data_IF_566098556715
#
_entry.id   IF_566098556715
#
_cell.length_a   1.000
_cell.length_b   1.000
_cell.length_c   1.000
_cell.angle_alpha   90.00
_cell.angle_beta   90.00
_cell.angle_gamma   90.00
#
_symmetry.space_group_name_H-M   'P 1'
#
loop_
_entity.id
_entity.type
_entity.pdbx_description
1 polymer ?
#
# COMPACT_ATOMS: atom_id res chain seq x y z
N UNK A 1 -57.93 8.03 -15.92
CA UNK A 1 -57.38 6.69 -16.25
C UNK A 1 -55.48 6.86 -16.27
N UNK A 2 -55.49 6.72 -15.14
CA UNK A 2 -54.25 5.27 -14.51
C UNK A 2 -52.87 5.58 -15.05
N UNK A 3 -51.99 5.55 -14.36
CA UNK A 3 -50.62 5.95 -14.43
C UNK A 3 -50.33 4.15 -14.20
N UNK A 4 -48.93 4.02 -14.32
CA UNK A 4 -47.99 2.47 -13.95
C UNK A 4 -46.41 2.92 -13.79
N UNK A 5 -46.49 2.74 -12.53
CA UNK A 5 -45.11 2.71 -12.07
C UNK A 5 -44.90 1.18 -12.56
N UNK A 6 -43.57 1.30 -13.01
CA UNK A 6 -42.71 -0.10 -12.75
C UNK A 6 -41.27 0.19 -12.61
N UNK A 7 -41.25 -0.14 -11.10
CA UNK A 7 -40.34 -0.58 -10.45
C UNK A 7 -40.27 -1.90 -10.57
N UNK A 8 -39.36 -2.83 -10.66
CA UNK A 8 -39.17 -4.31 -10.42
C UNK A 8 -38.29 -4.75 -11.60
N UNK A 9 -37.18 -5.59 -11.26
CA UNK A 9 -36.43 -6.57 -12.14
C UNK A 9 -35.04 -6.08 -11.78
N UNK A 10 -34.73 -6.85 -9.82
CA UNK A 10 -33.33 -7.85 -9.94
C UNK A 10 -33.56 -8.67 -10.60
N UNK A 11 -32.50 -8.59 -11.40
CA UNK A 11 -31.86 -9.72 -11.89
C UNK A 11 -31.35 -10.92 -10.99
N UNK A 12 -31.91 -12.44 -11.75
CA UNK A 12 -31.85 -13.61 -10.47
C UNK A 12 -30.50 -13.69 -10.15
N UNK A 13 -30.55 -13.23 -8.64
CA UNK A 13 -29.65 -13.90 -7.96
C UNK A 13 -28.62 -15.53 -8.37
N UNK A 14 -27.43 -15.52 -9.26
CA UNK A 14 -26.50 -16.92 -8.85
C UNK A 14 -26.11 -17.33 -7.77
N UNK A 15 -26.35 -18.24 -7.14
CA UNK A 15 -25.92 -18.96 -6.17
C UNK A 15 -24.39 -19.41 -5.63
N UNK A 16 -24.30 -19.51 -7.31
CA UNK A 16 -22.39 -19.89 -7.17
C UNK A 16 -21.24 -18.30 -6.48
N UNK A 17 -22.22 -17.11 -6.75
CA UNK A 17 -21.55 -16.14 -5.98
C UNK A 17 -22.04 -15.56 -4.49
N UNK A 18 -21.30 -15.40 -3.35
CA UNK A 18 -21.54 -14.45 -2.61
C UNK A 18 -22.63 -13.35 -2.67
N UNK A 19 -23.50 -12.69 -1.59
CA UNK A 19 -24.66 -11.57 -1.76
C UNK A 19 -23.49 -10.67 -2.22
N UNK A 20 -24.13 -9.96 -2.92
CA UNK A 20 -23.45 -8.29 -2.97
C UNK A 20 -23.83 -7.92 -1.48
N UNK A 21 -22.77 -7.05 -0.76
CA UNK A 21 -23.06 -6.53 0.27
C UNK A 21 -23.38 -5.15 -0.14
N UNK A 22 -25.25 -4.84 -0.13
CA UNK A 22 -25.33 -3.32 -0.35
C UNK A 22 -24.88 -2.11 0.36
N UNK A 23 -23.82 -1.43 -0.26
CA UNK A 23 -23.23 0.04 -0.01
C UNK A 23 -24.15 0.60 0.34
N UNK A 24 -24.40 1.63 1.49
CA UNK A 24 -25.31 2.49 1.63
C UNK A 24 -24.83 4.11 0.79
N UNK A 25 -25.44 4.76 0.71
CA UNK A 25 -25.35 5.56 -0.76
C UNK A 25 -24.58 6.80 0.61
N UNK A 26 -23.62 7.51 -0.68
CA UNK A 26 -23.10 8.61 -0.33
C UNK A 26 -23.49 9.65 0.72
N UNK A 27 -22.73 10.23 1.65
CA UNK A 27 -23.55 11.43 2.18
C UNK A 27 -23.32 13.03 1.16
N UNK A 28 -24.01 13.23 1.06
CA UNK A 28 -23.93 14.92 0.52
C UNK A 28 -23.14 15.63 1.45
N UNK A 29 -22.41 15.96 0.58
CA UNK A 29 -21.01 16.90 0.86
C UNK A 29 -21.93 18.13 1.29
N UNK A 30 -21.63 18.77 2.29
CA UNK A 30 -22.29 20.31 3.14
C UNK A 30 -21.42 21.00 2.19
N UNK A 31 -21.60 22.40 1.89
CA UNK A 31 -20.43 23.55 1.39
C UNK A 31 -19.56 24.22 2.20
N UNK A 32 -18.50 24.55 1.37
CA UNK A 32 -17.43 24.99 1.82
C UNK A 32 -17.46 26.30 2.53
N UNK A 33 -17.92 26.36 4.04
CA UNK A 33 -17.92 27.95 4.50
C UNK A 33 -16.39 28.31 4.45
N UNK A 34 -16.23 29.77 4.34
CA UNK A 34 -15.17 30.69 4.32
C UNK A 34 -14.60 30.47 6.41
N UNK A 35 -13.43 29.75 6.32
CA UNK A 35 -12.78 29.92 7.64
C UNK A 35 -11.84 31.06 6.97
N UNK A 36 -11.74 32.37 7.70
CA UNK A 36 -10.85 33.36 8.39
C UNK A 36 -10.18 33.21 9.33
N UNK A 37 -8.50 34.01 9.44
CA UNK A 37 -7.56 33.83 9.83
C UNK A 37 -8.01 34.18 11.31
N UNK A 38 -6.84 32.96 12.28
CA UNK A 38 -6.52 33.45 13.72
C UNK A 38 -5.21 32.79 13.73
N UNK A 39 -4.17 33.51 13.69
CA UNK A 39 -2.56 33.08 14.14
C UNK A 39 -2.27 33.68 15.80
N UNK A 40 -2.27 32.64 16.72
CA UNK A 40 -1.91 33.21 18.34
C UNK A 40 -0.15 33.60 17.93
N UNK A 41 -0.63 34.61 18.80
CA UNK A 41 0.82 35.69 19.26
C UNK A 41 1.02 35.37 19.81
N UNK A 42 2.91 35.41 19.73
CA UNK A 42 4.32 34.74 20.58
C UNK A 42 4.06 35.93 21.27
N UNK A 43 3.98 35.74 22.63
CA UNK A 43 4.61 36.63 23.95
C UNK A 43 5.81 36.44 24.49
N UNK A 44 7.27 36.84 24.05
CA UNK A 44 8.68 36.99 24.82
C UNK A 44 8.31 36.96 26.16
N UNK A 45 9.03 35.92 27.07
CA UNK A 45 9.61 36.55 28.43
C UNK A 45 10.93 36.73 28.91
N UNK A 46 11.68 38.10 29.12
CA UNK A 46 12.64 38.20 29.44
C UNK A 46 13.33 37.49 30.77
N UNK A 47 14.77 37.42 31.39
CA UNK A 47 15.01 36.98 32.70
C UNK A 47 14.97 38.04 33.42
N UNK A 48 14.86 37.66 34.65
CA UNK A 48 15.19 38.97 35.77
C UNK A 48 16.30 38.07 36.57
N UNK A 49 17.41 38.56 36.55
CA UNK A 49 18.11 38.86 38.10
C UNK A 49 18.33 38.10 39.47
N UNK A 50 19.60 37.37 38.89
CA UNK A 50 19.83 37.01 40.66
C UNK A 50 20.39 38.83 41.30
N UNK A 51 20.59 38.23 42.50
CA UNK A 51 21.19 39.47 43.78
C UNK A 51 22.41 38.66 44.43
N UNK A 52 23.46 39.35 43.95
CA UNK A 52 24.82 39.26 44.83
C UNK A 52 24.41 39.73 46.71
N UNK A 53 25.43 38.90 47.21
CA UNK A 53 25.77 39.27 49.06
C UNK A 53 26.21 41.04 49.09
N UNK A 54 26.00 41.25 49.98
CA UNK A 54 26.84 42.32 50.89
C UNK A 54 26.75 41.89 52.94
N UNK A 55 27.74 41.67 53.08
CA UNK A 55 28.61 42.20 54.49
C UNK A 55 27.99 42.68 55.29
N UNK A 56 27.91 42.71 56.58
CA UNK A 56 28.16 43.78 57.53
C UNK A 56 27.95 42.96 58.87
N UNK A 57 29.30 43.53 59.69
CA UNK A 57 30.25 42.98 61.00
C UNK A 57 30.07 43.37 62.12
N UNK A 58 29.59 43.56 63.29
CA UNK A 58 30.26 43.91 64.54
C UNK A 58 29.50 43.00 65.32
N UNK A 59 30.77 42.44 66.46
CA UNK A 59 30.65 41.40 67.58
C UNK A 59 30.54 42.77 69.10
N UNK A 60 30.57 42.52 69.91
CA UNK A 60 30.72 41.90 70.65
C UNK A 60 29.99 41.43 72.55
N UNK A 61 30.19 39.76 72.62
CA UNK A 61 29.86 39.69 74.11
C UNK A 61 28.48 39.30 74.56
N UNK A 62 28.68 37.86 74.99
CA UNK A 62 28.33 37.69 76.42
C UNK A 62 27.41 36.18 76.17
N UNK A 63 28.24 35.20 77.25
CA UNK A 63 27.18 34.31 77.91
C UNK A 63 27.30 32.77 76.94
N UNK A 64 28.06 32.16 77.44
CA UNK A 64 28.03 30.50 77.77
C UNK A 64 26.86 30.01 77.85
N UNK A 65 26.30 29.24 76.75
CA UNK A 65 25.81 28.24 76.80
C UNK A 65 25.99 27.14 75.44
N UNK A 66 26.45 26.29 75.84
CA UNK A 66 27.03 24.72 75.44
C UNK A 66 25.25 24.28 74.58
N UNK A 67 25.02 24.83 74.42
CA UNK A 67 23.23 23.99 73.83
C UNK A 67 24.49 23.13 72.61
N UNK A 68 24.11 21.43 72.67
CA UNK A 68 24.26 20.65 72.06
C UNK A 68 23.03 20.92 70.81
N UNK A 69 23.68 21.65 69.31
CA UNK A 69 22.93 21.56 68.60
C UNK A 69 23.03 20.17 67.66
N UNK A 70 22.24 18.94 68.02
CA UNK A 70 21.86 18.21 67.46
C UNK A 70 21.81 18.02 66.35
N UNK A 71 22.07 17.80 65.36
CA UNK A 71 22.11 17.73 63.84
C UNK A 71 20.83 17.16 63.46
N UNK A 72 19.77 17.93 63.28
CA UNK A 72 18.35 16.92 62.99
C UNK A 72 18.48 17.21 61.44
N UNK A 73 19.60 16.85 60.85
CA UNK A 73 19.65 16.46 59.67
C UNK A 73 19.58 15.24 58.67
N UNK A 74 19.27 14.02 59.59
CA UNK A 74 19.63 12.35 59.34
C UNK A 74 18.23 11.87 58.93
N UNK A 75 17.28 12.28 59.13
CA UNK A 75 15.88 11.62 58.47
C UNK A 75 14.77 11.91 57.33
N UNK A 76 15.35 12.83 56.60
CA UNK A 76 13.89 13.45 55.81
C UNK A 76 14.54 13.25 54.44
N UNK A 77 16.01 13.13 54.49
CA UNK A 77 16.81 13.24 53.05
C UNK A 77 15.98 11.30 51.94
N UNK A 78 15.79 10.52 53.08
CA UNK A 78 16.11 9.43 52.86
C UNK A 78 14.35 9.35 51.90
N UNK A 79 12.91 9.43 52.73
CA UNK A 79 11.78 9.46 52.32
C UNK A 79 11.97 10.83 50.79
N UNK A 80 11.85 11.41 50.74
CA UNK A 80 12.08 12.27 49.86
C UNK A 80 12.90 11.91 48.86
N UNK A 81 14.39 11.49 48.70
CA UNK A 81 14.76 10.55 47.72
C UNK A 81 13.71 9.43 46.99
N UNK A 82 13.54 8.68 47.55
CA UNK A 82 12.80 7.28 47.45
C UNK A 82 11.17 8.20 46.82
N UNK A 83 10.66 9.39 46.88
CA UNK A 83 9.40 9.57 46.32
C UNK A 83 10.11 10.26 45.01
N UNK A 84 10.68 10.88 44.74
CA UNK A 84 11.82 11.25 43.55
C UNK A 84 11.88 10.15 42.55
N UNK A 85 13.04 8.86 43.50
CA UNK A 85 12.59 7.39 42.45
C UNK A 85 11.51 6.75 42.02
N UNK A 86 10.48 6.93 43.09
CA UNK A 86 9.12 6.41 42.72
C UNK A 86 8.55 7.29 41.46
N UNK A 87 8.59 8.37 41.81
CA UNK A 87 8.04 9.54 39.90
C UNK A 87 8.13 9.37 39.03
N UNK A 88 10.08 9.64 39.29
CA UNK A 88 10.91 8.81 38.15
C UNK A 88 10.34 7.50 37.65
N UNK A 89 10.62 6.79 37.95
CA UNK A 89 10.14 5.65 37.64
C UNK A 89 8.76 5.33 36.59
N UNK A 90 7.74 5.87 37.97
CA UNK A 90 6.19 5.74 36.99
C UNK A 90 6.42 6.27 35.50
N UNK A 91 7.30 7.92 35.56
CA UNK A 91 7.42 8.34 34.49
C UNK A 91 7.75 7.14 33.93
N UNK A 92 8.97 7.07 33.84
CA UNK A 92 9.84 6.67 32.74
C UNK A 92 8.64 5.16 32.23
N UNK A 93 8.60 4.38 32.84
CA UNK A 93 7.28 3.86 32.74
C UNK A 93 6.13 3.89 31.61
N UNK A 94 5.60 5.25 32.27
CA UNK A 94 4.28 6.10 31.46
C UNK A 94 5.16 6.34 29.95
N UNK A 95 6.24 6.85 30.22
CA UNK A 95 7.30 7.25 28.95
C UNK A 95 7.42 5.98 27.78
N UNK A 96 7.58 4.95 28.78
CA UNK A 96 7.96 3.92 28.19
C UNK A 96 6.32 2.98 27.31
N UNK A 97 5.66 2.92 27.96
CA UNK A 97 4.12 3.21 27.47
C UNK A 97 3.57 3.59 26.13
N UNK A 98 4.01 5.07 26.02
CA UNK A 98 3.52 5.88 25.03
C UNK A 98 4.15 5.68 23.66
N UNK A 99 5.17 5.60 24.17
CA UNK A 99 6.38 5.02 22.87
C UNK A 99 5.63 3.82 22.04
N UNK A 100 5.75 2.76 22.92
CA UNK A 100 4.83 1.47 22.35
C UNK A 100 3.65 1.73 21.87
N UNK A 101 2.60 2.20 22.60
CA UNK A 101 1.48 2.61 21.89
C UNK A 101 2.13 3.43 20.80
N UNK A 102 2.84 4.62 20.45
CA UNK A 102 3.05 5.19 18.96
C UNK A 102 3.61 4.48 17.99
N UNK A 103 4.49 3.39 18.53
CA UNK A 103 4.96 2.38 17.51
C UNK A 103 4.04 1.44 16.94
N UNK A 104 2.93 1.36 17.91
CA UNK A 104 1.75 0.11 17.39
C UNK A 104 1.28 0.86 16.43
N UNK A 105 0.85 2.33 16.86
CA UNK A 105 -0.09 3.03 15.90
C UNK A 105 0.78 3.19 14.41
N UNK A 106 1.79 3.17 14.29
CA UNK A 106 2.29 3.78 13.12
C UNK A 106 2.12 2.29 12.37
N UNK A 107 2.50 1.59 13.03
CA UNK A 107 2.42 0.21 12.68
C UNK A 107 0.83 -0.15 11.72
N UNK A 108 0.10 0.19 12.61
CA UNK A 108 -1.20 -0.14 12.18
C UNK A 108 -1.57 1.06 10.85
N UNK A 109 -1.18 1.69 11.09
CA UNK A 109 -1.10 3.27 9.66
C UNK A 109 -0.48 2.81 8.35
N UNK A 110 0.72 1.75 9.03
CA UNK A 110 1.11 1.27 7.64
C UNK A 110 0.87 -0.33 7.10
N UNK A 111 0.28 -0.61 7.93
CA UNK A 111 -1.19 -1.88 7.24
C UNK A 111 -1.99 -1.03 7.02
N UNK A 112 -2.78 0.25 7.38
CA UNK A 112 -4.14 0.30 6.87
C UNK A 112 -3.48 1.43 5.01
N UNK A 113 -2.96 1.82 5.16
CA UNK A 113 -2.23 2.08 3.93
C UNK A 113 -1.95 1.31 2.42
N UNK A 114 -1.12 0.04 2.99
CA UNK A 114 -1.14 -0.96 1.94
C UNK A 114 -2.21 -1.91 2.02
N UNK A 115 -3.28 -2.13 2.83
CA UNK A 115 -4.42 -2.61 2.64
C UNK A 115 -5.43 -1.54 1.42
N UNK A 116 -5.05 -0.25 1.56
CA UNK A 116 -6.04 0.73 0.73
C UNK A 116 -5.43 0.47 -0.52
N UNK A 117 -3.44 0.73 -0.73
CA UNK A 117 -3.57 0.39 -1.92
C UNK A 117 -3.58 -1.09 -2.55
N UNK A 118 -3.24 -2.14 -1.77
CA UNK A 118 -4.18 -3.06 -2.38
C UNK A 118 -4.87 -3.27 -2.92
N UNK A 119 -6.16 -2.84 -2.30
CA UNK A 119 -7.96 -2.90 -2.58
C UNK A 119 -7.87 -1.72 -3.73
N UNK A 120 -7.24 -0.63 -3.89
CA UNK A 120 -6.82 0.04 -5.15
C UNK A 120 -6.60 -0.37 -6.34
N UNK A 121 -5.87 -1.00 -6.12
CA UNK A 121 -4.69 -2.02 -7.42
C UNK A 121 -5.53 -3.08 -7.67
N UNK A 122 -6.39 -3.63 -6.99
CA UNK A 122 -7.53 -5.18 -7.15
C UNK A 122 -8.85 -4.52 -7.79
N UNK A 123 -9.21 -2.83 -7.37
CA UNK A 123 -10.12 -2.08 -7.84
C UNK A 123 -9.52 -1.68 -9.58
N UNK A 124 -8.41 -1.51 -10.06
CA UNK A 124 -7.96 -0.88 -10.85
C UNK A 124 -7.87 -2.16 -12.50
N UNK A 125 -7.76 -3.66 -11.53
CA UNK A 125 -7.67 -4.66 -12.53
C UNK A 125 -8.87 -4.83 -13.08
N UNK A 126 -9.91 -5.11 -11.82
CA UNK A 126 -11.03 -4.85 -12.39
C UNK A 126 -11.68 -4.02 -13.01
N UNK A 127 -11.61 -2.99 -13.01
CA UNK A 127 -11.97 -1.68 -14.06
C UNK A 127 -11.35 -2.47 -15.73
N UNK A 128 -9.95 -2.65 -15.52
CA UNK A 128 -9.26 -2.57 -16.64
C UNK A 128 -9.74 -3.95 -17.52
N UNK A 129 -10.21 -5.00 -16.44
CA UNK A 129 -10.78 -6.24 -17.24
C UNK A 129 -12.49 -5.58 -17.78
N UNK A 130 -12.83 -5.36 -17.08
CA UNK A 130 -14.76 -4.56 -17.42
C UNK A 130 -14.45 -4.00 -18.75
N UNK A 131 -13.02 -2.76 -19.07
CA UNK A 131 -13.26 -2.04 -20.02
C UNK A 131 -12.24 -3.35 -21.27
N UNK A 132 -12.11 -3.40 -21.34
CA UNK A 132 -11.57 -4.78 -22.42
C UNK A 132 -12.43 -5.87 -22.76
N UNK A 133 -13.63 -6.10 -21.65
CA UNK A 133 -14.67 -7.03 -21.95
C UNK A 133 -15.72 -6.10 -22.80
N UNK A 134 -15.62 -5.03 -22.80
CA UNK A 134 -16.45 -4.25 -23.55
C UNK A 134 -16.01 -3.98 -24.96
N UNK A 135 -14.65 -3.89 -24.72
CA UNK A 135 -13.66 -3.71 -25.85
C UNK A 135 -13.80 -5.04 -26.91
N UNK A 136 -14.34 -5.99 -26.50
CA UNK A 136 -14.07 -7.25 -27.01
C UNK A 136 -15.53 -7.70 -27.48
N UNK A 137 -16.66 -7.11 -26.80
CA UNK A 137 -17.93 -7.21 -27.19
C UNK A 137 -18.25 -5.99 -28.52
N UNK A 138 -17.59 -5.29 -28.41
CA UNK A 138 -18.17 -4.25 -29.15
C UNK A 138 -16.71 -3.49 -30.20
N UNK A 139 -17.01 -4.38 -31.39
CA UNK A 139 -15.42 -3.64 -31.90
C UNK A 139 -15.69 -2.06 -32.69
N UNK A 140 -16.41 -1.04 -32.11
CA UNK A 140 -16.39 0.24 -32.04
C UNK A 140 -15.70 0.85 -31.07
N UNK A 141 -15.78 0.00 -29.73
CA UNK A 141 -14.97 0.59 -28.63
C UNK A 141 -13.46 0.26 -28.91
N UNK A 142 -12.99 -1.36 -29.79
CA UNK A 142 -12.13 -1.58 -29.51
C UNK A 142 -11.01 -0.69 -30.38
N UNK A 143 -11.66 0.33 -31.05
CA UNK A 143 -11.00 1.19 -32.14
C UNK A 143 -10.04 2.21 -31.30
N UNK A 144 -10.58 2.42 -29.87
CA UNK A 144 -9.97 3.58 -28.90
C UNK A 144 -8.41 2.85 -28.57
N UNK A 145 -8.61 1.53 -28.09
CA UNK A 145 -7.61 0.62 -27.69
C UNK A 145 -6.67 -0.13 -28.57
N UNK A 146 -7.09 0.18 -30.17
CA UNK A 146 -6.24 -1.09 -30.95
C UNK A 146 -5.21 -0.75 -31.33
N UNK A 147 -4.28 -0.92 -30.80
CA UNK A 147 -2.54 -0.80 -31.37
C UNK A 147 -1.97 -2.19 -32.49
N UNK A 148 -3.19 -2.72 -32.40
CA UNK A 148 -2.78 -3.68 -33.69
C UNK A 148 -2.25 -3.66 -35.24
N UNK A 149 -1.39 -4.32 -36.41
CA UNK A 149 -1.57 -3.97 -37.40
C UNK A 149 -2.82 -3.85 -37.83
N UNK A 150 -3.56 -3.11 -38.87
CA UNK A 150 -5.01 -3.12 -39.44
C UNK A 150 -5.19 -3.76 -40.28
N UNK A 151 -4.00 -5.20 -41.31
CA UNK A 151 -4.24 -6.38 -41.72
C UNK A 151 -4.71 -7.25 -40.62
N UNK A 152 -5.00 -7.17 -39.44
CA UNK A 152 -4.97 -8.18 -38.72
C UNK A 152 -6.65 -8.14 -38.72
N UNK A 153 -7.71 -9.33 -39.01
CA UNK A 153 -8.80 -9.10 -38.63
C UNK A 153 -9.54 -8.96 -37.84
N UNK A 154 -10.46 -8.57 -37.38
CA UNK A 154 -11.33 -7.96 -36.46
C UNK A 154 -11.77 -8.91 -35.60
N UNK A 155 -11.66 -10.43 -35.78
CA UNK A 155 -11.86 -11.70 -34.72
C UNK A 155 -10.69 -12.13 -34.23
N UNK A 156 -9.62 -11.86 -34.68
CA UNK A 156 -8.31 -12.01 -34.37
C UNK A 156 -7.68 -11.07 -33.47
N UNK A 157 -7.77 -9.83 -33.32
CA UNK A 157 -7.90 -8.44 -32.73
C UNK A 157 -8.81 -8.66 -31.30
N UNK A 158 -10.06 -9.55 -31.39
CA UNK A 158 -10.28 -9.95 -29.58
C UNK A 158 -9.61 -11.05 -29.07
N UNK A 159 -9.41 -11.87 -30.07
CA UNK A 159 -8.60 -13.03 -29.77
C UNK A 159 -7.28 -12.23 -28.50
N UNK A 160 -6.34 -11.39 -29.61
CA UNK A 160 -5.32 -10.80 -29.13
C UNK A 160 -5.52 -9.96 -27.80
N UNK A 161 -7.40 -9.03 -27.70
CA UNK A 161 -7.16 -8.64 -26.28
C UNK A 161 -7.64 -9.73 -25.25
N UNK A 162 -7.90 -10.56 -25.45
CA UNK A 162 -8.19 -12.01 -24.78
C UNK A 162 -7.01 -12.02 -23.78
N UNK A 163 -5.88 -12.72 -24.97
CA UNK A 163 -4.48 -13.26 -24.64
C UNK A 163 -4.30 -12.06 -24.14
N UNK A 164 -4.21 -10.45 -24.09
CA UNK A 164 -3.50 -9.85 -23.79
C UNK A 164 -3.70 -9.35 -21.83
N UNK A 165 -5.15 -9.61 -21.61
CA UNK A 165 -5.72 -9.82 -20.54
C UNK A 165 -5.32 -10.66 -19.74
N UNK A 166 -5.08 -12.33 -20.00
CA UNK A 166 -4.70 -12.98 -19.95
C UNK A 166 -2.97 -12.89 -19.42
N UNK A 167 -1.83 -12.75 -20.00
CA UNK A 167 -0.76 -11.99 -19.70
C UNK A 167 -1.04 -11.15 -18.42
N UNK A 168 -1.47 -10.16 -19.30
CA UNK A 168 -1.63 -9.02 -17.57
C UNK A 168 -1.77 -9.22 -16.19
N UNK A 169 -2.80 -10.37 -16.24
CA UNK A 169 -2.90 -11.24 -15.27
C UNK A 169 -2.08 -11.67 -14.13
N UNK A 170 -1.77 -12.68 -15.46
CA UNK A 170 -0.33 -13.47 -14.68
C UNK A 170 0.99 -12.75 -14.28
N UNK A 171 1.30 -11.34 -15.04
CA UNK A 171 1.98 -10.45 -14.67
C UNK A 171 1.48 -10.25 -13.22
N UNK A 172 0.22 -9.36 -12.81
CA UNK A 172 -0.26 -9.30 -11.50
C UNK A 172 -0.56 -9.90 -10.65
N UNK A 173 -0.63 -11.46 -10.76
CA UNK A 173 -0.50 -12.48 -10.09
C UNK A 173 0.77 -12.85 -9.36
N UNK A 174 1.71 -12.53 -10.15
CA UNK A 174 2.88 -13.06 -9.62
C UNK A 174 3.88 -11.63 -8.87
N UNK A 175 3.34 -10.66 -9.06
CA UNK A 175 3.82 -9.23 -8.56
C UNK A 175 3.52 -9.09 -7.82
N UNK A 176 1.83 -9.41 -7.22
CA UNK A 176 1.30 -9.80 -5.87
C UNK A 176 2.01 -10.95 -5.12
N UNK A 177 2.52 -11.56 -5.32
CA UNK A 177 3.90 -13.18 -4.77
C UNK A 177 2.38 -14.06 -4.62
N UNK A 178 1.79 -14.11 -5.49
CA UNK A 178 0.64 -15.60 -5.35
C UNK A 178 0.99 -16.30 -6.17
N UNK A 179 1.86 -15.81 -7.26
CA UNK A 179 1.97 -16.86 -7.89
C UNK A 179 3.89 -16.77 -8.47
N UNK A 180 4.58 -17.91 -8.02
CA UNK A 180 6.22 -17.19 -7.85
C UNK A 180 6.60 -17.16 -9.08
N UNK A 181 8.01 -17.39 -9.77
CA UNK A 181 8.68 -17.56 -10.93
C UNK A 181 8.10 -18.90 -11.60
N UNK A 182 8.62 -19.62 -10.90
CA UNK A 182 8.45 -20.81 -11.72
C UNK A 182 7.00 -21.80 -12.21
N UNK A 183 5.87 -21.64 -11.06
CA UNK A 183 4.59 -21.60 -11.85
C UNK A 183 4.07 -20.79 -12.86
N UNK A 184 4.81 -19.55 -12.61
CA UNK A 184 4.72 -18.40 -13.99
C UNK A 184 4.97 -18.88 -15.36
N UNK A 185 6.26 -19.29 -15.15
CA UNK A 185 6.80 -20.33 -16.31
C UNK A 185 6.08 -20.96 -16.80
N UNK A 186 5.63 -22.14 -16.10
CA UNK A 186 4.53 -23.05 -16.40
C UNK A 186 3.23 -23.09 -16.55
N UNK A 187 3.04 -21.77 -16.34
CA UNK A 187 1.51 -21.13 -16.82
C UNK A 187 1.84 -20.37 -18.44
N UNK A 188 2.76 -19.92 -18.30
CA UNK A 188 3.26 -19.30 -19.67
C UNK A 188 3.39 -20.34 -20.52
N UNK A 189 3.66 -21.42 -20.60
CA UNK A 189 4.41 -22.75 -21.29
C UNK A 189 3.28 -22.92 -21.57
N UNK A 190 2.00 -23.28 -21.25
CA UNK A 190 1.13 -23.93 -21.22
C UNK A 190 -0.18 -22.82 -22.03
N UNK A 191 0.22 -21.95 -22.30
CA UNK A 191 -0.42 -20.53 -23.00
C UNK A 191 0.11 -20.09 -24.17
N UNK A 192 1.08 -20.77 -24.42
CA UNK A 192 2.58 -20.83 -25.74
C UNK A 192 2.12 -22.03 -26.73
N UNK A 193 0.99 -23.25 -26.12
CA UNK A 193 0.59 -24.23 -26.52
C UNK A 193 -0.31 -23.41 -27.85
N UNK A 194 -0.95 -22.52 -27.38
CA UNK A 194 -1.94 -21.45 -28.23
C UNK A 194 -1.43 -20.79 -29.26
N UNK A 195 -1.29 -21.30 -30.53
CA UNK A 195 -0.57 -20.66 -31.57
C UNK A 195 -1.72 -19.27 -31.78
N UNK A 196 -2.67 -19.41 -31.55
CA UNK A 196 -2.94 -17.74 -31.29
C UNK A 196 -2.28 -16.70 -30.27
N UNK A 197 -1.73 -17.51 -28.93
CA UNK A 197 -1.35 -16.49 -28.22
C UNK A 197 0.43 -16.34 -28.48
N UNK A 198 0.93 -17.43 -29.42
CA UNK A 198 2.23 -17.12 -30.07
C UNK A 198 2.01 -15.88 -31.05
N UNK A 199 1.37 -15.99 -31.76
CA UNK A 199 0.82 -15.00 -33.17
C UNK A 199 0.72 -13.41 -32.38
N UNK A 200 0.00 -13.19 -30.99
CA UNK A 200 -0.21 -12.55 -29.78
C UNK A 200 0.80 -11.84 -29.67
N UNK A 201 1.86 -12.72 -29.38
CA UNK A 201 3.33 -12.48 -28.45
C UNK A 201 3.96 -11.93 -29.56
N UNK A 202 4.34 -12.29 -30.95
CA UNK A 202 4.85 -11.51 -32.02
C UNK A 202 4.01 -10.62 -32.20
N UNK A 203 3.01 -10.10 -32.55
CA UNK A 203 2.33 -8.80 -33.14
C UNK A 203 2.44 -7.60 -31.89
N UNK A 204 2.97 -8.25 -31.05
CA UNK A 204 3.15 -6.81 -29.28
C UNK A 204 4.50 -6.92 -29.35
N UNK A 205 5.10 -7.54 -30.10
CA UNK A 205 6.53 -7.36 -29.95
C UNK A 205 7.09 -6.26 -29.76
N UNK A 206 6.73 -4.98 -30.91
CA UNK A 206 6.95 -3.65 -30.84
C UNK A 206 6.06 -2.56 -29.53
N UNK A 207 5.15 -2.98 -29.36
CA UNK A 207 4.79 -2.68 -27.87
C UNK A 207 5.82 -2.78 -26.54
N UNK A 208 5.80 -4.28 -26.58
CA UNK A 208 6.87 -4.64 -25.29
C UNK A 208 8.59 -4.10 -25.81
N UNK A 209 8.80 -3.77 -26.82
CA UNK A 209 10.21 -3.20 -27.04
C UNK A 209 10.20 -1.34 -26.63
N UNK A 210 9.10 -1.03 -26.12
CA UNK A 210 8.84 0.09 -25.89
C UNK A 210 9.11 0.49 -24.06
N UNK A 211 8.63 -0.88 -23.66
CA UNK A 211 9.09 -0.32 -21.96
C UNK A 211 10.27 0.14 -21.83
N UNK A 212 10.62 0.42 -20.38
CA UNK A 212 11.24 0.86 -19.75
C UNK A 212 11.86 -0.80 -19.63
N UNK A 213 13.38 -1.21 -19.97
CA UNK A 213 13.80 -1.91 -20.06
C UNK A 213 14.38 -2.53 -18.34
N UNK A 214 14.14 -1.49 -17.64
CA UNK A 214 14.33 -1.85 -15.98
C UNK A 214 12.60 -2.20 -15.58
N UNK A 215 11.77 -2.53 -15.86
CA UNK A 215 10.46 -2.70 -15.09
C UNK A 215 10.32 -4.02 -14.93
N UNK A 216 9.80 -4.33 -13.97
CA UNK A 216 9.16 -5.82 -14.22
C UNK A 216 8.94 -6.65 -15.12
N UNK A 217 8.21 -5.98 -16.10
CA UNK A 217 7.41 -6.36 -17.52
C UNK A 217 8.29 -6.28 -18.16
N UNK A 218 9.27 -5.76 -18.74
CA UNK A 218 10.21 -5.77 -19.39
C UNK A 218 11.03 -7.60 -19.48
N UNK A 219 11.33 -7.61 -17.83
CA UNK A 219 12.26 -8.83 -17.67
C UNK A 219 11.41 -9.85 -17.77
N UNK A 220 10.12 -9.93 -17.39
CA UNK A 220 9.30 -10.85 -17.24
C UNK A 220 9.31 -11.26 -19.28
N UNK A 221 8.66 -9.70 -20.17
CA UNK A 221 9.54 -10.40 -21.65
C UNK A 221 10.00 -10.98 -22.10
N UNK A 222 11.58 -10.52 -21.77
CA UNK A 222 12.65 -11.38 -22.16
C UNK A 222 12.27 -13.22 -21.84
N UNK A 223 11.99 -13.34 -20.36
CA UNK A 223 11.46 -14.53 -20.28
C UNK A 223 10.80 -15.47 -20.78
N UNK A 224 9.28 -14.57 -21.32
CA UNK A 224 8.39 -14.83 -22.48
C UNK A 224 9.05 -15.12 -23.49
N UNK A 225 10.51 -14.00 -24.28
CA UNK A 225 10.47 -14.35 -25.51
C UNK A 225 11.23 -15.51 -25.63
N UNK A 226 12.46 -15.94 -24.62
CA UNK A 226 13.03 -16.93 -24.46
C UNK A 226 12.22 -18.62 -24.48
N UNK A 227 11.07 -18.37 -23.60
CA UNK A 227 10.08 -19.50 -24.32
C UNK A 227 9.85 -19.44 -25.62
N UNK A 228 9.21 -18.41 -26.18
CA UNK A 228 8.49 -18.14 -27.45
C UNK A 228 9.58 -19.00 -28.23
N UNK A 229 11.10 -18.53 -28.52
CA UNK A 229 12.01 -19.25 -29.19
C UNK A 229 12.05 -20.59 -29.17
N UNK A 230 11.84 -21.15 -27.72
CA UNK A 230 12.30 -22.64 -27.07
C UNK A 230 11.20 -23.55 -28.25
N UNK A 231 9.94 -22.92 -28.33
CA UNK A 231 8.77 -23.42 -28.58
C UNK A 231 9.13 -23.41 -30.75
N UNK A 232 9.85 -22.44 -30.98
CA UNK A 232 9.76 -22.22 -32.96
C UNK A 232 10.67 -23.48 -32.86
N UNK A 233 12.12 -23.03 -32.10
CA UNK A 233 13.07 -24.35 -32.39
C UNK A 233 12.84 -25.71 -32.01
N UNK A 234 11.96 -25.84 -31.51
CA UNK A 234 11.10 -27.82 -30.99
C UNK A 234 10.39 -27.46 -32.05
N UNK A 235 10.74 -28.75 -32.92
CA UNK A 235 9.14 -29.67 -33.77
C UNK A 235 8.80 -30.49 -33.05
N UNK A 236 8.58 -30.52 -31.62
CA UNK A 236 8.27 -31.67 -31.07
C UNK A 236 7.10 -31.79 -30.06
N UNK A 237 5.97 -33.06 -30.78
CA UNK A 237 4.83 -32.51 -30.06
C UNK A 237 5.19 -32.98 -28.28
N UNK A 238 6.41 -32.94 -27.73
CA UNK A 238 6.43 -33.39 -26.30
C UNK A 238 6.73 -31.96 -25.22
N UNK A 239 5.77 -31.33 -24.97
CA UNK A 239 5.95 -29.81 -24.55
C UNK A 239 6.28 -29.36 -23.61
N UNK A 240 6.42 -30.70 -22.62
CA UNK A 240 7.26 -30.77 -21.36
C UNK A 240 8.80 -30.66 -20.76
N UNK A 241 9.00 -30.81 -22.16
CA UNK A 241 10.66 -31.25 -21.91
C UNK A 241 11.10 -29.57 -22.41
N UNK A 242 10.22 -29.05 -22.99
CA UNK A 242 10.96 -27.28 -23.41
C UNK A 242 11.55 -26.10 -22.73
N UNK A 243 12.62 -25.95 -22.45
CA UNK A 243 13.49 -24.83 -21.45
C UNK A 243 14.23 -25.85 -20.07
N UNK A 244 15.24 -25.14 -20.35
CA UNK A 244 16.09 -26.17 -19.09
C UNK A 244 15.25 -25.74 -17.37
N UNK A 245 14.60 -26.80 -17.31
CA UNK A 245 13.80 -26.46 -15.67
C UNK A 245 15.23 -25.96 -14.49
N UNK A 246 14.83 -24.96 -14.15
CA UNK A 246 16.02 -24.16 -12.66
C UNK A 246 16.31 -25.40 -12.02
N UNK A 247 17.50 -25.35 -11.81
CA UNK A 247 18.33 -26.31 -11.26
C UNK A 247 18.47 -25.10 -10.02
N UNK A 248 18.07 -25.87 -8.63
CA UNK A 248 18.52 -25.32 -7.52
C UNK A 248 19.97 -24.57 -7.31
#
# INVERSE_FOLDING_TARGET
MRGADVFQGAGPCDPRFPPCASSPPPRRSAPLGTLEAAAPSIARRSPSADPHSTTGGRSPDSGVDMVTRKNATGRFGSAAAGMLLATAGISLAARRRRREAARMHERLLELEELAIRRQSLAHQQRMHWELLTRAIDDPSLAEVIDTYDKSIPAERRRQFFYANAWYVNLYHVHRAGLLDQEGLQGRLREFFQSPVFREYWEATRNMRAALDQNSDEARLGLVVDALAKDFEDTDTDEWWVVGTPPHD
#
